data_IF_705430247364
#
_entry.id   IF_705430247364
#
_cell.length_a   1.000
_cell.length_b   1.000
_cell.length_c   1.000
_cell.angle_alpha   90.00
_cell.angle_beta   90.00
_cell.angle_gamma   90.00
#
_symmetry.space_group_name_H-M   'P 1'
#
loop_
_entity.id
_entity.type
_entity.pdbx_description
1 polymer ?
#
# COMPACT_ATOMS: atom_id res chain seq x y z
N UNK A 1 14.34 -71.89 5.66
CA UNK A 1 12.68 -72.00 5.02
C UNK A 1 13.11 -69.88 4.78
N UNK A 2 12.75 -69.50 3.57
CA UNK A 2 13.17 -68.18 3.41
C UNK A 2 12.06 -66.93 3.63
N UNK A 3 12.88 -66.23 3.93
CA UNK A 3 12.28 -65.04 4.58
C UNK A 3 12.91 -63.69 4.31
N UNK A 4 13.15 -62.80 2.84
CA UNK A 4 11.90 -61.80 2.44
C UNK A 4 12.86 -60.53 3.09
N UNK A 5 13.57 -59.81 2.40
CA UNK A 5 13.83 -58.40 2.48
C UNK A 5 13.01 -57.45 2.09
N UNK A 6 12.59 -56.82 3.21
CA UNK A 6 11.70 -55.44 3.00
C UNK A 6 12.33 -54.26 3.22
N UNK A 7 13.44 -54.08 2.14
CA UNK A 7 13.76 -52.27 2.11
C UNK A 7 12.70 -51.44 1.86
N UNK A 8 12.55 -50.62 3.18
CA UNK A 8 11.61 -49.38 3.04
C UNK A 8 11.94 -48.40 2.38
N UNK A 9 11.64 -48.28 0.96
CA UNK A 9 11.97 -47.55 -0.16
C UNK A 9 11.78 -45.98 1.07
N UNK A 10 12.14 -44.99 1.43
CA UNK A 10 12.09 -43.39 1.76
C UNK A 10 12.00 -42.70 0.55
N UNK A 11 10.82 -42.65 -0.09
CA UNK A 11 10.29 -41.90 -1.23
C UNK A 11 10.46 -40.40 -0.70
N UNK A 12 11.65 -39.61 -1.16
CA UNK A 12 11.35 -38.15 -0.47
C UNK A 12 10.50 -37.76 -2.10
N UNK A 13 9.18 -37.59 -1.41
CA UNK A 13 7.96 -37.28 -2.10
C UNK A 13 7.97 -35.22 -1.74
N UNK A 14 8.75 -34.58 -2.91
CA UNK A 14 8.84 -33.18 -2.89
C UNK A 14 7.02 -32.97 -2.92
N UNK A 15 7.31 -32.31 -2.24
CA UNK A 15 5.51 -31.31 -2.35
C UNK A 15 5.82 -30.15 -2.75
N UNK A 16 5.57 -30.33 -4.09
CA UNK A 16 5.46 -28.98 -5.33
C UNK A 16 3.96 -29.35 -5.85
N UNK A 17 2.77 -29.04 -5.09
CA UNK A 17 1.33 -29.29 -5.82
C UNK A 17 0.18 -28.94 -5.18
N UNK A 18 -0.47 -27.57 -5.32
CA UNK A 18 -1.34 -27.49 -5.08
C UNK A 18 -1.89 -25.53 -4.56
N UNK A 19 -1.46 -24.88 -5.93
CA UNK A 19 -2.01 -23.52 -6.04
C UNK A 19 -2.94 -24.22 -6.17
N UNK A 20 -3.94 -23.57 -5.36
CA UNK A 20 -5.32 -23.52 -5.82
C UNK A 20 -5.23 -22.17 -6.48
N UNK A 21 -6.10 -23.23 -8.12
CA UNK A 21 -6.99 -21.83 -8.67
C UNK A 21 -7.84 -21.12 -8.37
N UNK A 22 -8.01 -19.91 -8.05
CA UNK A 22 -9.12 -19.52 -8.19
C UNK A 22 -9.62 -19.95 -9.34
N UNK A 23 -10.73 -20.83 -8.92
CA UNK A 23 -11.77 -21.08 -9.89
C UNK A 23 -12.15 -19.77 -9.82
N UNK A 24 -12.43 -18.76 -11.09
CA UNK A 24 -13.58 -17.66 -11.17
C UNK A 24 -14.75 -18.28 -11.84
N UNK A 25 -15.44 -19.19 -10.97
CA UNK A 25 -16.80 -19.23 -11.02
C UNK A 25 -17.66 -17.80 -11.04
N UNK A 26 -17.97 -17.28 -12.00
CA UNK A 26 -18.96 -16.30 -12.27
C UNK A 26 -19.93 -16.37 -11.62
N UNK A 27 -19.88 -15.72 -10.61
CA UNK A 27 -21.29 -15.19 -9.72
C UNK A 27 -21.18 -13.78 -9.30
N UNK A 28 -21.91 -13.39 -10.53
CA UNK A 28 -22.12 -11.44 -10.73
C UNK A 28 -23.23 -11.36 -9.36
N UNK A 29 -21.99 -11.63 -8.32
CA UNK A 29 -22.74 -11.23 -6.78
C UNK A 29 -22.20 -9.60 -6.73
N UNK A 30 -23.17 -9.02 -6.80
CA UNK A 30 -22.22 -7.23 -5.49
C UNK A 30 -22.56 -7.87 -4.39
N UNK A 31 -21.16 -8.35 -3.83
CA UNK A 31 -20.86 -8.59 -2.52
C UNK A 31 -19.36 -7.75 -2.01
N UNK A 32 -19.53 -6.21 -2.84
CA UNK A 32 -18.94 -5.25 -1.92
C UNK A 32 -19.09 -5.34 -0.23
N UNK A 33 -20.17 -5.94 -0.10
CA UNK A 33 -20.60 -5.94 1.60
C UNK A 33 -19.85 -6.94 2.40
N UNK A 34 -18.60 -6.99 1.77
CA UNK A 34 -18.14 -8.23 3.00
C UNK A 34 -16.69 -8.24 2.45
N UNK A 35 -15.57 -6.98 2.05
CA UNK A 35 -14.49 -6.45 2.23
C UNK A 35 -14.30 -6.36 3.13
N UNK A 36 -13.04 -6.56 3.73
CA UNK A 36 -12.02 -5.76 4.90
C UNK A 36 -11.48 -4.30 4.18
N UNK A 37 -11.88 -3.31 4.20
CA UNK A 37 -10.72 -1.98 3.89
C UNK A 37 -9.45 -1.67 5.43
N UNK A 38 -9.11 -2.72 4.50
CA UNK A 38 -7.68 -2.39 5.45
C UNK A 38 -6.53 -2.07 4.68
N UNK A 39 -5.96 -0.66 4.95
CA UNK A 39 -5.13 0.33 4.03
C UNK A 39 -3.90 0.46 4.38
N UNK A 40 -3.62 -0.69 5.86
CA UNK A 40 -2.09 -0.74 5.91
C UNK A 40 -1.40 -2.11 6.00
N UNK A 41 -2.43 -2.74 5.91
CA UNK A 41 -2.34 -3.87 5.51
C UNK A 41 -2.20 -5.35 6.25
N UNK A 42 -2.42 -5.24 8.06
CA UNK A 42 -2.40 -5.39 8.97
C UNK A 42 -3.41 -6.62 9.19
N UNK A 43 -4.52 -6.65 8.42
CA UNK A 43 -6.12 -7.13 8.70
C UNK A 43 -6.70 -6.58 9.61
N UNK A 44 -6.59 -5.58 9.97
CA UNK A 44 -7.54 -5.23 10.75
C UNK A 44 -8.05 -3.67 9.95
N UNK A 45 -9.41 -2.95 10.39
CA UNK A 45 -10.44 -2.37 9.45
C UNK A 45 -11.87 -1.99 9.77
N UNK A 46 -12.08 -1.48 8.71
CA UNK A 46 -13.70 -1.78 8.30
C UNK A 46 -14.14 -2.57 7.40
N UNK A 47 -15.51 -3.24 7.88
CA UNK A 47 -15.86 -4.05 7.23
C UNK A 47 -15.71 -5.83 7.82
N UNK A 48 -16.54 -6.70 6.92
CA UNK A 48 -16.88 -7.75 7.44
C UNK A 48 -15.76 -8.82 7.22
N UNK A 49 -14.81 -8.72 6.71
CA UNK A 49 -13.91 -9.65 6.50
C UNK A 49 -12.17 -9.23 7.37
N UNK A 50 -12.18 -8.18 7.84
CA UNK A 50 -11.54 -7.67 9.11
C UNK A 50 -11.06 -8.91 10.59
N UNK A 51 -10.15 -8.83 10.91
CA UNK A 51 -9.79 -9.77 12.16
C UNK A 51 -10.74 -8.21 13.65
N UNK A 52 -10.25 -7.15 13.25
CA UNK A 52 -11.16 -6.21 13.94
C UNK A 52 -11.42 -4.62 13.48
N UNK A 53 -11.91 -3.68 14.53
CA UNK A 53 -11.72 -2.59 13.92
C UNK A 53 -10.22 -1.88 14.08
N UNK A 54 -9.32 -1.08 12.87
CA UNK A 54 -8.28 -0.48 12.63
C UNK A 54 -8.94 0.61 13.06
N UNK A 55 -7.79 1.68 13.95
CA UNK A 55 -8.40 3.23 14.64
C UNK A 55 -7.52 4.16 13.39
N UNK A 56 -6.57 3.19 13.04
CA UNK A 56 -5.25 4.30 12.41
C UNK A 56 -4.52 3.18 11.02
N UNK A 57 -5.61 3.46 9.90
CA UNK A 57 -5.26 2.72 8.21
C UNK A 57 -4.02 2.99 7.81
N UNK A 58 -3.23 3.91 8.57
CA UNK A 58 -1.80 4.37 8.17
C UNK A 58 -0.87 3.67 8.80
N UNK A 59 -1.06 2.52 9.66
CA UNK A 59 -0.18 2.15 10.82
C UNK A 59 -0.31 1.24 11.21
N UNK A 60 0.16 -0.11 10.66
CA UNK A 60 -0.40 -0.92 11.09
C UNK A 60 0.01 -1.93 12.53
N UNK A 61 0.90 -1.05 13.38
CA UNK A 61 1.06 -1.03 14.66
C UNK A 61 0.15 -0.64 15.63
N UNK A 62 -0.88 0.16 15.02
CA UNK A 62 -2.17 0.74 15.80
C UNK A 62 -3.32 0.39 15.75
N UNK A 63 -4.13 -0.51 15.64
CA UNK A 63 -4.94 -1.27 15.59
C UNK A 63 -5.81 -1.78 17.35
N UNK A 64 -4.91 -1.93 18.45
CA UNK A 64 -5.69 -2.51 19.75
C UNK A 64 -5.65 -1.44 20.48
N UNK A 65 -7.07 -1.97 21.41
CA UNK A 65 -7.35 -1.49 22.34
C UNK A 65 -6.50 0.20 23.00
N UNK A 66 -6.07 -0.44 23.40
CA UNK A 66 -4.79 0.88 23.85
C UNK A 66 -4.38 2.23 23.19
N UNK A 67 -3.99 1.53 22.12
CA UNK A 67 -3.69 2.28 20.99
C UNK A 67 -4.69 3.39 20.34
N UNK A 68 -5.36 2.35 20.09
CA UNK A 68 -7.19 2.91 19.75
C UNK A 68 -7.57 4.14 20.51
N UNK A 69 -7.73 3.89 21.77
CA UNK A 69 -8.30 4.98 22.89
C UNK A 69 -7.49 5.81 22.84
N UNK A 70 -5.85 5.79 22.87
CA UNK A 70 -5.31 7.23 22.94
C UNK A 70 -5.21 7.93 21.76
N UNK A 71 -5.30 7.35 20.07
CA UNK A 71 -5.38 7.85 19.16
C UNK A 71 -7.22 8.49 19.34
N UNK A 72 -7.73 8.50 19.84
CA UNK A 72 -8.81 8.85 19.55
C UNK A 72 -9.46 9.95 20.59
N UNK A 73 -8.81 9.63 21.77
CA UNK A 73 -8.26 10.81 22.86
C UNK A 73 -7.66 12.00 22.26
N UNK A 74 -7.11 11.53 21.34
CA UNK A 74 -5.87 13.07 20.94
C UNK A 74 -6.39 13.62 19.32
N UNK A 75 -7.50 12.68 18.35
CA UNK A 75 -7.94 13.10 17.54
C UNK A 75 -9.17 12.29 17.37
N UNK A 76 -10.30 13.23 17.89
CA UNK A 76 -11.67 11.84 18.01
C UNK A 76 -12.19 11.97 16.69
N UNK A 77 -11.77 12.47 15.54
CA UNK A 77 -11.83 12.23 14.21
C UNK A 77 -11.72 10.95 13.30
N UNK A 78 -10.32 10.52 13.84
CA UNK A 78 -9.78 9.30 13.28
C UNK A 78 -10.19 8.18 12.50
N UNK A 79 -10.18 7.58 11.50
CA UNK A 79 -10.80 5.94 11.35
C UNK A 79 -10.69 4.92 12.76
N UNK A 80 -12.03 4.81 12.72
CA UNK A 80 -12.63 3.40 13.50
C UNK A 80 -13.34 4.21 14.84
N UNK A 81 -12.97 5.51 15.18
CA UNK A 81 -13.30 6.53 16.56
C UNK A 81 -14.55 6.26 16.12
N UNK A 82 -15.66 6.47 17.87
CA UNK A 82 -17.01 6.35 17.70
C UNK A 82 -17.50 8.29 16.95
N UNK A 83 -18.16 7.68 16.13
CA UNK A 83 -19.11 8.92 16.10
C UNK A 83 -20.90 8.47 15.82
N UNK A 84 -21.13 9.83 16.27
CA UNK A 84 -23.12 9.84 16.40
C UNK A 84 -23.78 10.10 14.90
N UNK A 85 -24.11 8.97 14.20
CA UNK A 85 -24.35 9.21 12.70
C UNK A 85 -25.79 10.35 12.72
N UNK A 86 -26.54 10.47 13.87
CA UNK A 86 -27.61 11.33 13.54
C UNK A 86 -27.12 12.74 13.98
N UNK A 87 -25.75 13.03 14.33
CA UNK A 87 -25.38 14.51 14.26
C UNK A 87 -24.55 14.30 13.41
N UNK A 88 -23.18 13.65 13.02
CA UNK A 88 -21.92 13.39 12.30
C UNK A 88 -22.82 12.66 11.02
N UNK A 89 -23.97 12.44 10.16
CA UNK A 89 -24.61 11.93 9.13
C UNK A 89 -24.22 12.13 7.91
N UNK A 90 -23.30 14.31 7.64
CA UNK A 90 -23.06 14.35 6.12
C UNK A 90 -21.51 14.19 6.44
N UNK A 91 -21.18 13.60 4.97
CA UNK A 91 -19.27 13.34 4.83
C UNK A 91 -18.73 14.80 5.41
N UNK A 92 -17.46 14.79 5.92
CA UNK A 92 -16.53 16.01 6.04
C UNK A 92 -15.84 15.91 5.78
N UNK A 93 -14.91 16.98 5.65
CA UNK A 93 -13.54 16.70 5.14
C UNK A 93 -12.42 16.19 5.91
N UNK A 94 -11.31 15.49 5.59
CA UNK A 94 -10.35 14.49 6.70
C UNK A 94 -8.96 15.32 5.59
N UNK A 95 -8.23 14.79 6.25
CA UNK A 95 -6.57 14.81 5.48
C UNK A 95 -5.67 14.20 7.00
N UNK A 96 -5.08 13.00 6.95
CA UNK A 96 -4.84 11.88 7.74
C UNK A 96 -2.92 12.25 7.41
N UNK A 97 -2.79 13.44 6.53
CA UNK A 97 -0.91 13.68 6.34
C UNK A 97 -0.61 14.82 7.54
N UNK A 98 0.57 15.43 7.20
CA UNK A 98 1.04 16.72 7.94
C UNK A 98 0.24 17.72 7.18
N UNK A 99 -0.31 18.26 8.11
CA UNK A 99 -0.75 19.81 7.55
C UNK A 99 -0.51 20.66 6.82
N UNK A 100 0.90 21.02 6.82
CA UNK A 100 2.17 21.32 5.94
C UNK A 100 1.60 20.96 4.45
N UNK A 101 1.05 19.56 4.16
CA UNK A 101 1.52 19.21 3.27
C UNK A 101 0.11 18.94 2.26
N UNK A 102 -1.07 20.06 3.02
CA UNK A 102 -2.48 19.81 2.49
C UNK A 102 -2.60 20.61 1.30
N UNK A 103 -2.63 20.35 0.10
CA UNK A 103 -2.91 20.92 -0.92
C UNK A 103 -2.09 21.31 -1.98
N UNK A 104 -0.89 20.38 -1.19
CA UNK A 104 0.34 21.16 -1.89
C UNK A 104 1.04 19.64 -2.88
N UNK A 105 1.41 19.97 -4.12
CA UNK A 105 1.84 19.35 -5.31
C UNK A 105 0.13 18.51 -5.83
N UNK A 106 0.46 17.26 -5.66
CA UNK A 106 -0.89 16.15 -5.78
C UNK A 106 -1.33 16.35 -4.69
N UNK A 107 -0.83 16.27 -3.20
CA UNK A 107 -1.61 15.78 -1.88
C UNK A 107 -3.18 16.62 -1.71
N UNK A 108 -4.05 16.40 -1.39
CA UNK A 108 -5.09 16.68 -1.39
C UNK A 108 -6.02 15.91 -0.10
N UNK A 109 -7.03 17.21 1.08
CA UNK A 109 -7.93 16.33 1.42
C UNK A 109 -8.96 15.58 0.48
N UNK A 110 -9.43 14.35 1.45
CA UNK A 110 -10.42 13.43 1.11
C UNK A 110 -11.74 13.38 1.92
N UNK A 111 -12.49 13.15 1.77
CA UNK A 111 -14.13 12.85 2.64
C UNK A 111 -14.10 11.85 3.53
N UNK A 112 -14.66 11.67 4.83
CA UNK A 112 -14.83 10.89 5.26
C UNK A 112 -16.50 10.93 5.88
N UNK A 113 -17.13 9.78 6.38
CA UNK A 113 -18.70 9.73 6.89
C UNK A 113 -18.74 8.91 8.15
N UNK A 114 -19.51 8.96 8.95
CA UNK A 114 -19.84 8.66 10.39
C UNK A 114 -20.66 7.29 9.81
N UNK A 115 -19.87 6.08 9.88
CA UNK A 115 -21.10 4.62 9.30
C UNK A 115 -22.18 4.43 9.94
N UNK A 116 -23.19 3.80 9.54
CA UNK A 116 -23.82 3.29 10.48
C UNK A 116 -23.90 2.12 11.85
N UNK A 117 -23.09 1.84 12.02
CA UNK A 117 -21.88 1.30 12.78
C UNK A 117 -21.90 1.97 13.91
N UNK A 118 -21.29 3.30 13.71
CA UNK A 118 -21.00 4.28 14.69
C UNK A 118 -19.42 4.69 14.75
N UNK A 119 -18.70 4.37 13.49
CA UNK A 119 -17.05 4.57 13.57
C UNK A 119 -17.18 5.54 12.16
N UNK A 120 -16.47 6.50 12.38
CA UNK A 120 -15.41 7.26 11.24
C UNK A 120 -15.50 6.20 10.38
N UNK A 121 -15.28 6.22 8.94
CA UNK A 121 -14.87 5.55 7.54
C UNK A 121 -13.53 6.44 7.73
N UNK A 122 -12.51 5.13 6.75
CA UNK A 122 -11.71 6.05 6.44
C UNK A 122 -12.16 7.32 5.46
N UNK A 123 -10.60 8.46 5.15
CA UNK A 123 -10.58 9.37 4.94
C UNK A 123 -10.54 8.73 2.78
N UNK A 124 -11.84 8.60 2.33
CA UNK A 124 -11.76 8.87 0.87
C UNK A 124 -11.33 9.63 0.21
N UNK A 125 -10.69 9.30 -0.85
CA UNK A 125 -9.86 10.10 -1.99
C UNK A 125 -8.58 11.26 -1.34
N UNK A 126 -8.56 10.63 -0.28
CA UNK A 126 -7.07 11.49 0.16
C UNK A 126 -5.72 11.27 -0.56
N UNK A 127 -5.02 12.48 -1.07
CA UNK A 127 -3.57 11.57 -1.27
C UNK A 127 -2.88 12.30 -0.41
N UNK A 128 -1.82 11.56 0.25
CA UNK A 128 -0.87 11.69 1.29
C UNK A 128 0.37 11.43 0.59
N UNK A 129 1.78 12.35 1.31
CA UNK A 129 2.86 12.42 1.04
C UNK A 129 2.99 11.17 0.73
N UNK A 130 4.36 11.11 -0.42
CA UNK A 130 4.80 9.58 -0.23
C UNK A 130 6.43 9.96 -0.32
N UNK A 131 6.84 8.50 -0.61
CA UNK A 131 8.52 9.21 -1.59
C UNK A 131 8.75 9.51 -2.51
N UNK A 132 9.50 10.61 -3.06
CA UNK A 132 9.67 11.04 -4.19
C UNK A 132 10.39 10.06 -4.95
N UNK A 133 9.51 9.95 -6.02
CA UNK A 133 9.70 10.00 -7.64
C UNK A 133 10.21 10.65 -8.51
N UNK A 134 11.11 10.27 -9.48
CA UNK A 134 11.44 11.13 -10.46
C UNK A 134 10.21 10.74 -11.54
N UNK A 135 9.42 11.54 -11.63
CA UNK A 135 8.19 11.49 -12.22
C UNK A 135 7.52 12.78 -12.54
N UNK A 136 8.05 13.95 -12.47
CA UNK A 136 8.02 15.72 -12.36
C UNK A 136 6.86 15.95 -11.65
N UNK A 137 6.59 15.07 -10.55
CA UNK A 137 5.81 15.79 -9.38
C UNK A 137 6.26 15.96 -8.19
N UNK A 138 5.78 16.23 -7.31
CA UNK A 138 6.13 16.32 -6.23
C UNK A 138 5.72 15.79 -5.19
N UNK A 139 5.71 14.14 -4.88
CA UNK A 139 5.43 12.98 -4.21
C UNK A 139 4.94 13.43 -2.54
N UNK A 140 6.35 13.86 -2.21
CA UNK A 140 6.15 14.53 -0.91
C UNK A 140 5.67 15.16 -0.17
N UNK A 141 4.71 16.21 -0.89
CA UNK A 141 3.84 17.57 -1.16
C UNK A 141 4.72 18.45 -0.11
N UNK A 142 6.11 18.57 -0.51
CA UNK A 142 6.72 19.71 0.22
C UNK A 142 6.69 20.87 -0.11
N UNK A 143 6.53 20.90 -1.41
CA UNK A 143 6.46 22.13 -2.59
C UNK A 143 7.66 22.11 -3.42
N UNK A 144 8.99 21.09 -3.44
CA UNK A 144 9.87 21.28 -4.41
C UNK A 144 9.29 20.09 -5.49
N UNK A 145 10.57 19.74 -6.80
CA UNK A 145 10.05 18.52 -7.42
C UNK A 145 11.07 17.54 -7.61
N UNK A 146 11.39 16.50 -7.51
CA UNK A 146 11.42 15.37 -8.18
C UNK A 146 13.15 15.47 -6.71
N UNK A 147 13.46 16.96 -5.81
CA UNK A 147 14.34 16.55 -5.05
C UNK A 147 16.20 16.32 -5.48
N UNK A 148 16.04 15.83 -6.52
CA UNK A 148 17.22 15.21 -7.09
C UNK A 148 16.97 14.02 -7.23
N UNK A 149 16.06 13.00 -6.84
CA UNK A 149 15.55 11.82 -6.67
C UNK A 149 16.19 11.32 -8.18
N UNK A 150 16.65 10.47 -8.43
CA UNK A 150 17.11 10.03 -10.02
C UNK A 150 16.75 8.31 -9.98
N UNK A 151 16.55 8.18 -11.08
CA UNK A 151 16.48 7.02 -11.75
C UNK A 151 18.07 5.81 -11.84
N UNK A 152 17.88 4.69 -12.44
CA UNK A 152 19.06 3.72 -12.54
C UNK A 152 19.93 4.57 -13.09
N UNK A 153 19.46 5.68 -14.16
CA UNK A 153 20.66 5.90 -15.20
C UNK A 153 21.31 7.35 -14.27
N UNK A 154 20.80 7.64 -13.62
CA UNK A 154 21.06 8.93 -12.26
C UNK A 154 20.88 10.48 -12.81
N UNK A 155 19.71 10.18 -13.62
CA UNK A 155 19.17 11.50 -14.26
C UNK A 155 17.30 11.28 -13.55
N UNK A 156 17.11 12.58 -13.43
CA UNK A 156 15.60 12.73 -13.26
C UNK A 156 15.14 12.68 -15.28
N UNK A 157 14.22 11.77 -16.09
CA UNK A 157 13.62 11.43 -17.19
C UNK A 157 13.84 10.56 -17.70
N UNK A 158 13.91 10.52 -19.12
CA UNK A 158 13.99 9.18 -20.18
C UNK A 158 15.90 8.67 -19.98
N UNK A 159 15.83 7.58 -19.51
CA UNK A 159 17.30 6.73 -19.98
C UNK A 159 17.68 6.68 -21.53
N UNK A 160 18.02 7.65 -22.42
CA UNK A 160 18.01 8.08 -23.76
C UNK A 160 19.21 7.37 -24.03
N UNK A 161 19.77 6.14 -23.77
CA UNK A 161 21.00 5.82 -23.62
C UNK A 161 22.27 6.45 -23.36
N UNK A 162 22.11 7.55 -23.02
CA UNK A 162 23.14 8.23 -22.37
C UNK A 162 23.56 7.46 -20.46
N UNK A 163 23.66 6.74 -19.84
CA UNK A 163 24.25 6.54 -18.55
C UNK A 163 25.23 7.84 -18.37
N UNK A 164 24.41 8.26 -17.37
CA UNK A 164 25.07 9.61 -16.46
C UNK A 164 24.74 9.43 -14.65
N UNK A 165 25.56 8.68 -14.20
CA UNK A 165 25.82 8.40 -12.75
C UNK A 165 26.60 7.75 -12.57
N UNK A 166 27.16 7.34 -11.16
CA UNK A 166 27.68 6.95 -10.55
C UNK A 166 26.83 5.49 -10.06
N UNK A 167 25.59 5.61 -9.47
CA UNK A 167 24.98 4.16 -9.54
C UNK A 167 24.61 2.96 -10.51
N UNK A 168 24.33 4.11 -11.67
CA UNK A 168 24.18 2.55 -13.12
C UNK A 168 25.64 2.07 -13.24
N UNK A 169 25.42 0.96 -12.79
CA UNK A 169 26.91 0.38 -13.36
C UNK A 169 27.48 0.03 -14.89
N UNK A 170 27.55 1.22 -15.46
CA UNK A 170 27.98 1.48 -16.80
C UNK A 170 29.27 1.71 -16.71
N UNK A 171 30.35 0.56 -16.83
CA UNK A 171 31.53 -0.03 -15.94
C UNK A 171 32.36 0.66 -17.44
N UNK A 172 32.02 1.23 -18.35
CA UNK A 172 33.06 1.94 -19.11
C UNK A 172 32.24 2.56 -20.68
N UNK A 173 31.90 4.33 -20.77
CA UNK A 173 32.40 4.61 -22.34
C UNK A 173 33.73 4.56 -22.34
N UNK A 174 33.82 3.69 -23.27
CA UNK A 174 34.76 3.37 -24.09
C UNK A 174 34.55 4.86 -25.42
N UNK A 175 34.80 5.56 -25.75
CA UNK A 175 34.83 6.11 -26.92
C UNK A 175 35.44 5.99 -28.38
N UNK A 176 34.21 5.08 -28.83
CA UNK A 176 34.88 4.44 -30.21
C UNK A 176 33.65 3.78 -30.73
N UNK A 177 32.85 2.98 -30.43
CA UNK A 177 31.94 1.73 -31.05
C UNK A 177 30.67 1.68 -30.68
N UNK A 178 30.20 2.32 -32.38
CA UNK A 178 28.62 2.17 -32.93
C UNK A 178 28.36 1.08 -33.08
N UNK A 179 28.12 0.22 -32.37
CA UNK A 179 27.19 -1.04 -33.05
C UNK A 179 25.96 -1.62 -31.91
N UNK A 180 24.73 -1.18 -33.42
CA UNK A 180 23.70 -1.81 -32.23
C UNK A 180 23.90 -3.21 -32.25
N UNK A 181 23.60 -3.55 -30.90
CA UNK A 181 23.97 -5.42 -30.78
C UNK A 181 22.41 -5.86 -30.41
N UNK A 182 21.80 -5.76 -31.53
CA UNK A 182 20.50 -7.41 -31.30
C UNK A 182 21.61 -8.54 -31.10
N UNK A 183 21.03 -8.98 -29.65
CA UNK A 183 21.26 -10.57 -29.02
C UNK A 183 20.18 -10.95 -28.04
#
# INVERSE_FOLDING_TARGET
MRGLILAAGMAWVCACGGGRGHDDDGDDDDDTSGVCSDADGDGYGVGGRCAGTDCDDQNPAVWDTPDCEALCDADPHATGCDCDPAVSGSPEACYGGPPDTAGVGPCHAGLRHCAAEGAWSTCEDQQLPQDEACDESDNDCDGTIDEGVTNECGLCGACDGQCAGPAAGCTEWLPGELTTGVG
#
